data_IF_184488116237
#
_entry.id   IF_184488116237
#
_cell.length_a   1.000
_cell.length_b   1.000
_cell.length_c   1.000
_cell.angle_alpha   90.00
_cell.angle_beta   90.00
_cell.angle_gamma   90.00
#
_symmetry.space_group_name_H-M   'P 1'
#
loop_
_entity.id
_entity.type
_entity.pdbx_description
1 polymer ?
#
# COMPACT_ATOMS: atom_id res chain seq x y z
N UNK A 1 -26.17 25.54 -39.01
CA UNK A 1 -25.39 26.38 -38.61
C UNK A 1 -26.33 25.77 -36.90
N UNK A 2 -25.55 25.68 -36.21
CA UNK A 2 -24.54 25.68 -35.29
C UNK A 2 -23.25 24.47 -34.69
N UNK A 3 -22.04 24.34 -34.99
CA UNK A 3 -21.44 23.28 -34.64
C UNK A 3 -21.13 23.92 -32.94
N UNK A 4 -20.85 23.38 -32.41
CA UNK A 4 -20.55 23.37 -31.14
C UNK A 4 -20.21 21.66 -30.66
N UNK A 5 -18.92 21.54 -30.52
CA UNK A 5 -17.46 21.57 -29.92
C UNK A 5 -17.39 21.15 -28.85
N UNK A 6 -16.61 20.58 -28.23
CA UNK A 6 -16.50 19.94 -26.77
C UNK A 6 -16.95 18.52 -26.61
N UNK A 7 -16.77 17.08 -26.55
CA UNK A 7 -15.33 16.68 -25.76
C UNK A 7 -15.58 16.86 -24.41
N UNK A 8 -15.97 16.44 -23.71
CA UNK A 8 -16.05 16.27 -22.42
C UNK A 8 -16.28 14.95 -22.15
N UNK A 9 -15.58 14.34 -21.98
CA UNK A 9 -14.47 13.03 -21.28
C UNK A 9 -15.79 12.63 -20.23
N UNK A 10 -15.55 11.29 -20.91
CA UNK A 10 -15.68 9.99 -19.32
C UNK A 10 -16.07 9.82 -18.70
N UNK A 11 -16.99 10.22 -18.33
CA UNK A 11 -17.38 10.77 -16.89
C UNK A 11 -18.81 10.08 -16.39
N UNK A 12 -18.58 8.23 -16.78
CA UNK A 12 -19.02 7.20 -15.88
C UNK A 12 -18.20 5.98 -15.79
N UNK A 13 -16.82 6.31 -15.40
CA UNK A 13 -16.43 5.25 -15.23
C UNK A 13 -15.33 6.03 -13.98
N UNK A 14 -15.77 6.68 -12.96
CA UNK A 14 -14.86 7.19 -11.60
C UNK A 14 -15.55 7.01 -10.53
N UNK A 15 -16.58 5.94 -10.59
CA UNK A 15 -17.75 5.92 -9.31
C UNK A 15 -17.03 4.22 -8.53
N UNK A 16 -15.63 3.72 -8.88
CA UNK A 16 -15.49 2.93 -7.86
C UNK A 16 -14.17 2.29 -7.72
N UNK A 17 -13.43 3.93 -7.48
CA UNK A 17 -12.10 4.32 -6.69
C UNK A 17 -12.32 5.34 -5.58
N UNK A 18 -13.44 4.45 -4.59
CA UNK A 18 -12.78 5.43 -3.17
C UNK A 18 -11.90 4.87 -2.63
N UNK A 19 -10.28 5.04 -3.23
CA UNK A 19 -9.13 4.74 -2.57
C UNK A 19 -9.33 4.92 -1.06
N UNK A 20 -9.39 3.62 -0.72
CA UNK A 20 -9.33 3.59 1.11
C UNK A 20 -7.22 4.07 1.23
N UNK A 21 -7.65 5.43 0.96
CA UNK A 21 -5.93 5.67 1.31
C UNK A 21 -5.99 5.58 2.78
N UNK A 22 -4.91 4.55 3.26
CA UNK A 22 -4.32 4.31 4.64
C UNK A 22 -4.00 5.77 5.18
N UNK A 23 -4.11 5.61 6.66
CA UNK A 23 -3.81 6.43 7.03
C UNK A 23 -2.49 7.31 6.35
N UNK A 24 -1.93 8.85 6.48
CA UNK A 24 -0.72 9.05 6.77
C UNK A 24 0.62 8.35 7.94
N UNK A 25 -0.32 7.97 8.83
CA UNK A 25 0.53 7.17 10.12
C UNK A 25 0.73 5.96 10.06
N UNK A 26 -0.48 5.11 9.20
CA UNK A 26 -0.61 3.61 8.82
C UNK A 26 0.92 3.58 7.77
N UNK A 27 0.84 4.71 6.72
CA UNK A 27 2.01 4.81 5.71
C UNK A 27 3.18 4.90 6.08
N UNK A 28 3.48 5.51 6.92
CA UNK A 28 4.34 5.81 7.78
C UNK A 28 5.24 4.88 8.63
N UNK A 29 4.29 4.27 9.27
CA UNK A 29 4.34 3.29 10.00
C UNK A 29 4.97 2.00 8.91
N UNK A 30 4.41 1.65 8.12
CA UNK A 30 4.68 0.44 7.08
C UNK A 30 6.27 0.83 6.13
N UNK A 31 6.61 2.00 5.73
CA UNK A 31 7.73 2.30 5.49
C UNK A 31 8.89 2.49 6.33
N UNK A 32 8.77 2.47 7.75
CA UNK A 32 9.69 2.25 8.41
C UNK A 32 9.89 0.81 8.84
N UNK A 33 8.93 -0.04 9.17
CA UNK A 33 8.69 -1.44 8.89
C UNK A 33 10.28 -2.23 8.01
N UNK A 34 9.63 -1.40 6.13
CA UNK A 34 10.43 -2.01 5.30
C UNK A 34 11.49 -1.69 5.81
N UNK A 35 11.81 -0.15 5.71
CA UNK A 35 13.12 0.41 5.51
C UNK A 35 14.17 -0.80 6.89
N UNK A 36 13.48 -0.98 8.02
CA UNK A 36 14.26 -1.53 8.84
C UNK A 36 14.65 -2.97 8.59
N UNK A 37 13.30 -3.87 7.89
CA UNK A 37 13.88 -5.43 7.10
C UNK A 37 14.72 -5.22 6.44
N UNK A 38 14.53 -4.11 5.46
CA UNK A 38 15.52 -4.59 4.04
C UNK A 38 17.00 -3.54 4.69
N UNK A 39 16.93 -3.41 5.76
CA UNK A 39 18.38 -2.17 6.55
C UNK A 39 19.02 -1.56 5.41
N UNK A 40 17.34 -0.28 5.03
CA UNK A 40 17.52 0.90 3.90
C UNK A 40 18.40 1.91 4.69
N UNK A 41 19.07 2.21 4.26
CA UNK A 41 19.25 4.27 4.82
C UNK A 41 18.43 4.45 5.16
N UNK A 42 18.50 5.89 6.20
CA UNK A 42 17.34 6.51 6.37
C UNK A 42 17.15 7.78 4.91
N UNK A 43 18.23 8.08 4.52
CA UNK A 43 18.21 8.89 3.58
C UNK A 43 17.51 7.98 2.16
N UNK A 44 17.12 6.79 2.14
CA UNK A 44 16.40 6.56 0.85
C UNK A 44 14.59 6.85 1.53
N UNK A 45 14.04 7.63 0.57
CA UNK A 45 12.93 7.80 0.58
C UNK A 45 12.32 7.13 -0.20
N UNK A 46 11.16 6.46 0.81
CA UNK A 46 10.21 5.30 0.38
C UNK A 46 8.77 6.31 0.22
N UNK A 47 8.28 5.77 -1.12
CA UNK A 47 7.27 6.22 -0.76
C UNK A 47 5.68 5.64 -1.01
N UNK A 48 4.70 6.05 -0.82
CA UNK A 48 3.34 4.99 -0.73
C UNK A 48 4.05 4.36 -2.89
N UNK A 49 4.22 4.71 -3.46
CA UNK A 49 4.04 4.51 -4.93
C UNK A 49 5.58 3.40 -5.16
N UNK A 50 6.18 3.43 -4.40
CA UNK A 50 7.64 2.09 -4.36
C UNK A 50 7.07 1.14 -4.18
N UNK A 51 8.01 -0.22 -4.83
CA UNK A 51 7.55 -1.66 -5.16
C UNK A 51 8.59 -1.70 -4.15
N UNK A 52 7.64 -3.05 -3.44
CA UNK A 52 8.73 -3.61 -2.52
C UNK A 52 10.21 -4.39 -3.44
N UNK A 53 9.59 -4.45 -4.80
CA UNK A 53 10.72 -5.44 -5.32
C UNK A 53 12.04 -4.44 -5.52
N UNK A 54 11.07 -2.81 -6.20
CA UNK A 54 12.14 -1.62 -5.99
C UNK A 54 13.02 -1.33 -5.33
N UNK A 55 12.93 -1.85 -3.80
CA UNK A 55 13.63 -1.26 -2.78
C UNK A 55 14.37 -2.40 -1.99
N UNK A 56 14.51 -3.16 -3.42
CA UNK A 56 15.41 -4.56 -3.29
C UNK A 56 14.68 -6.03 -1.86
N UNK A 57 13.44 -5.85 -2.07
CA UNK A 57 13.11 -6.83 -0.97
C UNK A 57 13.00 -8.63 -2.07
N UNK A 58 13.75 -9.24 -1.29
CA UNK A 58 13.75 -9.96 -2.26
C UNK A 58 12.08 -11.08 -1.24
N UNK A 59 11.90 -12.62 -1.99
CA UNK A 59 10.43 -13.19 -1.75
C UNK A 59 10.97 -13.91 -0.30
N UNK A 60 12.12 -14.00 0.39
CA UNK A 60 12.15 -14.42 1.70
C UNK A 60 11.72 -12.71 2.55
N UNK A 61 12.22 -11.34 1.97
CA UNK A 61 12.11 -10.50 3.29
C UNK A 61 10.56 -9.87 3.12
N UNK A 62 9.51 -10.24 1.99
CA UNK A 62 8.64 -10.13 1.59
C UNK A 62 7.81 -10.96 2.37
N UNK A 63 8.36 -12.21 3.27
CA UNK A 63 7.81 -12.86 4.63
C UNK A 63 7.98 -12.30 5.70
N UNK A 64 9.48 -11.87 6.00
CA UNK A 64 9.86 -10.77 7.24
C UNK A 64 8.78 -10.06 7.36
N UNK A 65 8.52 -9.03 6.50
CA UNK A 65 8.29 -7.48 5.98
C UNK A 65 6.75 -7.93 6.97
N UNK A 66 5.88 -8.74 5.77
CA UNK A 66 4.39 -8.99 6.31
C UNK A 66 4.25 -9.32 7.63
N UNK A 67 5.36 -10.55 8.28
CA UNK A 67 5.43 -10.88 9.28
C UNK A 67 5.86 -9.62 10.77
N UNK A 68 6.60 -8.80 10.12
CA UNK A 68 6.96 -7.61 10.84
C UNK A 68 5.57 -7.03 11.04
N UNK A 69 4.81 -6.48 9.80
CA UNK A 69 3.25 -5.17 9.88
C UNK A 69 2.43 -6.45 10.57
N UNK A 70 2.11 -8.23 10.67
CA UNK A 70 1.07 -8.56 11.38
C UNK A 70 0.78 -8.56 12.65
N UNK A 71 2.57 -7.72 13.18
CA UNK A 71 2.97 -8.02 14.68
C UNK A 71 2.97 -6.53 15.10
N UNK A 72 3.25 -5.54 14.20
CA UNK A 72 3.58 -4.29 14.60
C UNK A 72 1.81 -3.68 14.75
N UNK A 73 0.90 -4.22 13.93
CA UNK A 73 -0.28 -3.88 14.05
C UNK A 73 -1.28 -4.73 14.74
N UNK A 74 -0.96 -6.14 15.23
CA UNK A 74 -1.59 -7.19 15.73
C UNK A 74 -2.71 -7.45 14.63
N UNK A 75 -2.30 -7.90 13.50
CA UNK A 75 -3.05 -8.04 12.17
C UNK A 75 -2.89 -9.51 11.75
N UNK A 76 -3.58 -10.10 11.19
CA UNK A 76 -3.38 -11.59 10.22
C UNK A 76 -3.71 -11.49 8.81
N UNK A 77 -2.16 -11.34 8.18
CA UNK A 77 -2.46 -11.37 6.41
C UNK A 77 -2.37 -12.80 5.52
N UNK A 78 -3.58 -12.84 4.99
CA UNK A 78 -3.58 -13.96 4.12
C UNK A 78 -2.56 -14.06 3.06
N UNK A 79 -1.91 -15.42 2.75
CA UNK A 79 -0.68 -14.91 2.06
C UNK A 79 -1.32 -14.46 0.66
N UNK A 80 -2.66 -15.17 0.20
CA UNK A 80 -3.04 -14.69 -1.28
C UNK A 80 -2.53 -13.09 -0.88
N UNK A 81 -3.49 -12.59 0.39
CA UNK A 81 -3.55 -10.95 0.22
C UNK A 81 -1.73 -10.85 0.22
N UNK A 82 -1.06 -10.98 1.03
CA UNK A 82 0.64 -10.56 0.55
C UNK A 82 1.35 -10.64 -0.29
N UNK A 83 1.01 -11.97 -1.55
CA UNK A 83 1.39 -11.90 -3.23
C UNK A 83 0.98 -10.82 -3.73
N UNK A 84 -0.67 -10.18 -3.68
CA UNK A 84 -0.79 -9.38 -4.25
C UNK A 84 -0.74 -7.86 -3.90
N UNK A 85 0.36 -7.71 -2.82
CA UNK A 85 0.59 -6.49 -2.52
C UNK A 85 2.16 -5.94 -3.62
N UNK A 86 2.24 -5.13 -4.47
CA UNK A 86 3.08 -4.66 -4.99
C UNK A 86 3.86 -3.05 -4.38
N UNK A 87 2.81 -2.75 -3.69
CA UNK A 87 3.61 -1.32 -3.55
C UNK A 87 3.29 -0.91 -2.22
N UNK A 88 3.87 -0.27 -1.44
CA UNK A 88 3.94 -0.09 0.11
C UNK A 88 2.77 0.57 0.33
N UNK A 89 1.86 1.37 -1.02
CA UNK A 89 0.96 1.55 -0.73
C UNK A 89 -0.08 0.93 -0.37
N UNK A 90 -0.08 -0.63 -1.43
CA UNK A 90 -0.97 -1.77 -1.27
C UNK A 90 -0.69 -2.37 0.23
N UNK A 91 0.62 -2.57 0.84
CA UNK A 91 0.72 -2.60 2.18
C UNK A 91 -0.31 -1.94 2.98
N UNK A 92 0.01 -0.60 2.77
CA UNK A 92 -0.66 0.52 3.98
C UNK A 92 -2.24 0.16 4.09
N UNK A 93 -2.81 0.15 2.72
CA UNK A 93 -4.17 0.46 2.99
C UNK A 93 -5.11 -1.14 3.12
N UNK A 94 -4.19 -1.99 2.23
CA UNK A 94 -4.51 -3.47 3.14
C UNK A 94 -4.60 -3.59 4.80
N UNK A 95 -3.42 -3.15 5.62
CA UNK A 95 -3.25 -3.12 6.71
C UNK A 95 -4.10 -2.30 7.85
N UNK A 96 -4.68 -1.17 7.21
CA UNK A 96 -5.73 -0.29 7.75
C UNK A 96 -7.16 -0.77 7.66
N UNK A 97 -7.29 -1.90 6.57
CA UNK A 97 -8.55 -2.44 6.22
C UNK A 97 -8.79 -3.48 7.57
N UNK A 98 -7.68 -4.41 7.49
CA UNK A 98 -7.61 -5.11 8.51
C UNK A 98 -7.42 -4.93 10.03
N UNK A 99 -7.13 -3.83 10.46
CA UNK A 99 -7.20 -3.07 11.85
C UNK A 99 -8.23 -2.50 11.93
N UNK A 100 -8.83 -2.05 10.90
CA UNK A 100 -10.25 -1.48 11.08
C UNK A 100 -11.19 -2.65 11.11
N UNK A 101 -11.05 -3.81 10.86
CA UNK A 101 -11.93 -4.82 10.63
C UNK A 101 -12.08 -5.58 11.95
N UNK A 102 -10.06 -5.64 12.31
CA UNK A 102 -10.59 -6.25 13.83
C UNK A 102 -10.72 -5.55 14.95
N UNK A 103 -10.79 -4.32 14.97
CA UNK A 103 -11.28 -3.57 15.42
C UNK A 103 -13.14 -2.93 15.69
N UNK A 104 -13.86 -3.79 14.89
CA UNK A 104 -14.94 -3.77 14.94
C UNK A 104 -15.64 -4.90 14.85
#
# INVERSE_FOLDING_TARGET
HYIYITGFLQSRLKIELIGMQAKPETLDKVCGIVKKQLALADDVSISGDSKFVELGADSLDTVEIVMGLEEAFGITVEEESAQSIVTVRDAADMIEELVEAKTA
#
